data_IF_240123561895
#
_entry.id   IF_240123561895
#
_cell.length_a   1.000
_cell.length_b   1.000
_cell.length_c   1.000
_cell.angle_alpha   90.00
_cell.angle_beta   90.00
_cell.angle_gamma   90.00
#
_symmetry.space_group_name_H-M   'P 1'
#
loop_
_entity.id
_entity.type
_entity.pdbx_description
1 polymer ?
#
# COMPACT_ATOMS: atom_id res chain seq x y z
N UNK A 1 -13.86 -2.34 -14.35
CA UNK A 1 -12.64 -1.66 -14.16
C UNK A 1 -11.13 -2.87 -14.82
N UNK A 2 -10.33 -2.00 -15.77
CA UNK A 2 -9.54 -3.17 -15.75
C UNK A 2 -8.26 -2.80 -14.61
N UNK A 3 -7.69 -4.09 -14.15
CA UNK A 3 -6.55 -3.46 -12.77
C UNK A 3 -5.82 -3.40 -13.87
N UNK A 4 -4.97 -2.48 -13.64
CA UNK A 4 -3.07 -2.31 -13.94
C UNK A 4 -1.97 -2.56 -12.67
N UNK A 5 -0.94 -3.25 -13.44
CA UNK A 5 0.45 -3.49 -13.10
C UNK A 5 1.11 -2.27 -12.49
N UNK A 6 1.60 -2.20 -11.32
CA UNK A 6 3.03 -0.99 -11.23
C UNK A 6 3.61 -2.43 -10.56
N UNK A 7 5.15 -2.06 -11.21
CA UNK A 7 6.62 -2.90 -10.61
C UNK A 7 7.33 -1.93 -10.13
N UNK A 8 7.85 -2.12 -9.28
CA UNK A 8 9.41 -1.47 -8.83
C UNK A 8 10.47 -2.37 -8.29
N UNK A 9 11.26 -1.97 -8.37
CA UNK A 9 12.68 -2.48 -8.35
C UNK A 9 12.66 -2.32 -6.88
N UNK A 10 13.37 -2.97 -5.86
CA UNK A 10 13.85 -2.85 -4.16
C UNK A 10 14.75 -3.94 -3.57
N UNK A 11 15.95 -3.60 -3.23
CA UNK A 11 16.51 -4.25 -2.65
C UNK A 11 15.94 -5.59 -1.89
N UNK A 12 16.34 -6.82 -1.98
CA UNK A 12 15.73 -8.21 -1.59
C UNK A 12 15.69 -7.79 -0.09
N UNK A 13 16.73 -7.43 1.12
CA UNK A 13 16.35 -7.29 2.15
C UNK A 13 14.85 -6.34 2.65
N UNK A 14 14.63 -5.41 1.98
CA UNK A 14 13.29 -4.55 1.69
C UNK A 14 12.32 -5.59 1.86
N UNK A 15 12.00 -6.23 0.70
CA UNK A 15 11.20 -7.22 0.41
C UNK A 15 10.81 -8.21 1.48
N UNK A 16 11.61 -8.68 1.92
CA UNK A 16 11.84 -9.43 3.06
C UNK A 16 11.06 -8.75 4.18
N UNK A 17 11.68 -8.14 4.44
CA UNK A 17 10.61 -7.07 5.45
C UNK A 17 9.21 -6.61 4.92
N UNK A 18 9.07 -6.43 3.82
CA UNK A 18 7.89 -5.89 4.35
C UNK A 18 6.91 -7.15 3.71
N UNK A 19 7.48 -8.41 3.61
CA UNK A 19 6.77 -9.48 3.23
C UNK A 19 5.92 -10.27 4.79
N UNK A 20 6.98 -9.98 5.96
CA UNK A 20 7.20 -10.15 7.20
C UNK A 20 6.59 -9.44 8.06
N UNK A 21 6.36 -8.57 7.20
CA UNK A 21 5.42 -7.19 8.18
C UNK A 21 4.17 -7.56 7.66
N UNK A 22 3.38 -7.75 6.45
CA UNK A 22 2.34 -8.15 5.82
C UNK A 22 1.86 -9.15 6.35
N UNK A 23 2.72 -9.92 6.72
CA UNK A 23 2.37 -11.66 7.51
C UNK A 23 1.37 -11.29 8.74
N UNK A 24 2.90 -10.66 9.72
CA UNK A 24 2.39 -9.84 10.86
C UNK A 24 1.10 -9.45 10.68
N UNK A 25 0.78 -8.30 10.22
CA UNK A 25 -0.74 -7.80 10.32
C UNK A 25 -1.83 -8.69 9.35
N UNK A 26 -1.49 -9.84 9.04
CA UNK A 26 -2.67 -10.72 8.48
C UNK A 26 -3.47 -10.49 7.41
N UNK A 27 -2.47 -9.70 6.41
CA UNK A 27 -2.59 -9.01 5.33
C UNK A 27 -2.15 -9.52 4.15
N UNK A 28 -2.64 -9.81 2.87
CA UNK A 28 -1.91 -10.10 1.86
C UNK A 28 -0.75 -8.96 1.52
N UNK A 29 0.46 -9.24 1.08
CA UNK A 29 1.66 -8.66 0.20
C UNK A 29 1.10 -7.42 -0.49
N UNK A 30 0.21 -7.62 -1.55
CA UNK A 30 -0.48 -6.97 -2.60
C UNK A 30 -1.17 -5.76 -1.86
N UNK A 31 -1.85 -5.90 -0.44
CA UNK A 31 -2.61 -5.18 0.05
C UNK A 31 -1.92 -4.17 0.97
N UNK A 32 -1.19 -4.98 1.76
CA UNK A 32 0.13 -3.93 2.38
C UNK A 32 0.31 -2.88 1.53
N UNK A 33 0.98 -3.70 0.42
CA UNK A 33 1.47 -2.20 -0.58
C UNK A 33 0.18 -1.45 -1.24
N UNK A 34 -0.36 -1.71 -1.48
CA UNK A 34 -1.74 -0.45 -2.33
C UNK A 34 -2.03 0.02 -0.82
N UNK A 35 -2.36 -0.13 0.39
CA UNK A 35 -2.48 0.54 1.38
C UNK A 35 -1.54 1.43 1.75
N UNK A 36 0.28 1.19 1.73
CA UNK A 36 0.99 1.97 2.02
C UNK A 36 0.75 3.37 1.15
N UNK A 37 1.10 3.40 -0.37
CA UNK A 37 0.66 3.51 -1.50
C UNK A 37 -0.65 4.62 -0.79
N UNK A 38 -1.69 4.10 -0.55
CA UNK A 38 -3.14 5.16 -0.54
C UNK A 38 -2.61 6.41 0.41
N UNK A 39 -1.88 5.48 1.77
CA UNK A 39 -1.85 6.23 2.86
C UNK A 39 -0.77 7.31 2.37
N UNK A 40 0.50 7.42 1.60
CA UNK A 40 1.04 8.37 1.43
C UNK A 40 0.50 9.31 0.11
N UNK A 41 -0.15 9.05 -0.62
CA UNK A 41 -1.07 9.96 -1.19
C UNK A 41 -2.00 10.80 -0.90
N UNK A 42 -2.65 10.12 0.19
CA UNK A 42 -3.76 10.88 1.12
C UNK A 42 -3.27 12.01 2.23
N UNK A 43 -1.79 11.70 2.45
CA UNK A 43 -0.77 12.37 2.97
C UNK A 43 -0.60 13.41 1.77
N UNK A 44 0.08 13.12 1.10
CA UNK A 44 0.34 14.29 -0.10
C UNK A 44 -1.23 15.18 -0.52
N UNK A 45 -2.15 14.85 -0.10
CA UNK A 45 -3.36 15.47 -0.51
C UNK A 45 -3.66 15.19 -1.89
N UNK A 46 -3.11 14.18 -2.24
CA UNK A 46 -3.77 13.47 -3.69
C UNK A 46 -5.29 12.69 -4.03
N UNK A 47 -5.46 12.36 -2.43
CA UNK A 47 -6.80 11.82 -2.46
C UNK A 47 -8.10 12.79 -2.33
N UNK A 48 -8.95 12.69 -3.10
CA UNK A 48 -10.12 13.77 -2.31
C UNK A 48 -10.54 13.21 -1.18
N UNK A 49 -11.65 14.01 -0.53
CA UNK A 49 -11.63 14.07 0.84
C UNK A 49 -12.92 12.61 1.00
N UNK A 50 -13.35 12.48 0.01
CA UNK A 50 -14.29 11.29 0.04
C UNK A 50 -13.30 9.94 0.35
N UNK A 51 -12.08 9.94 -0.27
CA UNK A 51 -11.26 8.95 -0.36
C UNK A 51 -10.23 8.89 0.55
N UNK A 52 -9.63 9.62 1.48
CA UNK A 52 -9.22 10.03 2.72
C UNK A 52 -10.13 9.80 3.90
N UNK A 53 -11.37 9.72 3.90
CA UNK A 53 -12.04 8.94 5.19
C UNK A 53 -11.99 7.58 4.79
N UNK A 54 -12.12 6.59 3.82
CA UNK A 54 -11.97 5.63 3.60
C UNK A 54 -10.31 4.59 3.98
N UNK A 55 -9.69 5.57 4.68
CA UNK A 55 -7.95 5.07 5.07
C UNK A 55 -8.51 5.50 6.72
N UNK A 56 -9.34 6.15 7.26
CA UNK A 56 -9.20 6.39 9.12
C UNK A 56 -10.35 4.79 9.18
N UNK A 57 -10.94 3.90 8.88
CA UNK A 57 -11.15 3.03 9.23
C UNK A 57 -10.56 1.99 9.25
#
# INVERSE_FOLDING_TARGET
MSNKMIFARMPEEEIELIKKVAKARGEDLSDFVRRAVKRELARLSYLTDEEKKALAD
#
